data_IF_719935487144
#
_entry.id   IF_719935487144
#
_cell.length_a   1.000
_cell.length_b   1.000
_cell.length_c   1.000
_cell.angle_alpha   90.00
_cell.angle_beta   90.00
_cell.angle_gamma   90.00
#
_symmetry.space_group_name_H-M   'P 1'
#
loop_
_entity.id
_entity.type
_entity.pdbx_description
1 polymer ?
#
# COMPACT_ATOMS: atom_id res chain seq x y z
N UNK A 1 -4.78 5.31 1.36
CA UNK A 1 -6.67 5.54 1.59
C UNK A 1 -7.08 4.76 2.10
N UNK A 2 -6.74 3.22 2.47
CA UNK A 2 -7.16 2.12 3.43
C UNK A 2 -6.91 2.29 4.92
N UNK A 3 -5.63 2.87 5.26
CA UNK A 3 -5.41 2.88 6.51
C UNK A 3 -6.33 4.38 7.36
N UNK A 4 -7.00 5.04 6.50
CA UNK A 4 -8.39 5.91 7.26
C UNK A 4 -9.47 4.98 7.41
N UNK A 5 -9.69 4.02 6.70
CA UNK A 5 -10.79 3.09 6.95
C UNK A 5 -10.53 2.48 8.15
N UNK A 6 -9.18 1.75 8.31
CA UNK A 6 -9.11 1.31 9.42
C UNK A 6 -9.03 1.98 10.69
N UNK A 7 -8.65 3.38 10.52
CA UNK A 7 -8.53 3.85 12.04
C UNK A 7 -9.56 4.71 11.77
N UNK A 8 -10.67 4.42 11.67
CA UNK A 8 -12.62 4.94 11.13
C UNK A 8 -12.56 3.87 12.00
N UNK A 9 -12.62 2.33 11.52
CA UNK A 9 -13.34 1.05 12.28
C UNK A 9 -12.75 0.99 13.47
N UNK A 10 -11.20 1.32 13.94
CA UNK A 10 -10.95 1.54 15.45
C UNK A 10 -11.55 2.00 15.85
N UNK A 11 -11.85 3.43 15.39
CA UNK A 11 -12.70 4.88 16.06
C UNK A 11 -14.18 4.57 15.93
N UNK A 12 -14.97 3.42 15.05
CA UNK A 12 -16.12 2.82 15.55
C UNK A 12 -16.09 1.74 16.66
N UNK A 13 -15.19 1.43 16.62
CA UNK A 13 -15.16 0.27 18.03
C UNK A 13 -14.71 0.68 19.03
N UNK A 14 -13.91 1.56 19.12
CA UNK A 14 -14.45 2.17 20.16
C UNK A 14 -15.14 3.73 20.31
N UNK A 15 -16.43 2.95 20.43
CA UNK A 15 -17.60 3.79 20.73
C UNK A 15 -17.20 4.97 22.09
N UNK A 16 -16.46 6.23 21.88
CA UNK A 16 -16.22 7.39 22.44
C UNK A 16 -16.87 8.57 21.77
N UNK A 17 -18.09 8.07 21.38
CA UNK A 17 -19.20 8.95 21.58
C UNK A 17 -19.85 9.25 22.62
N UNK A 18 -18.59 10.29 23.39
CA UNK A 18 -18.57 11.26 24.76
C UNK A 18 -20.40 10.89 24.99
N UNK A 19 -21.33 10.34 24.73
CA UNK A 19 -22.41 9.88 26.07
C UNK A 19 -21.69 8.85 26.19
N UNK A 20 -20.83 8.41 27.26
CA UNK A 20 -20.70 7.73 27.82
C UNK A 20 -21.56 7.24 28.73
N UNK A 21 -22.52 6.08 28.74
CA UNK A 21 -23.16 5.05 29.29
C UNK A 21 -23.82 6.16 30.93
N UNK A 22 -24.21 7.33 31.07
CA UNK A 22 -24.82 8.35 31.98
C UNK A 22 -25.24 6.55 32.79
N UNK A 23 -24.48 6.48 34.01
CA UNK A 23 -24.56 5.52 35.08
C UNK A 23 -26.15 6.47 35.80
N UNK A 24 -27.10 5.89 35.70
CA UNK A 24 -28.25 5.97 36.18
C UNK A 24 -28.89 4.75 36.74
N UNK A 25 -28.19 4.10 37.35
CA UNK A 25 -28.88 3.45 38.47
C UNK A 25 -30.03 3.99 38.66
N UNK A 26 -31.63 3.54 38.28
CA UNK A 26 -32.66 3.73 39.03
C UNK A 26 -32.59 4.77 39.88
N UNK A 27 -33.01 6.22 39.63
CA UNK A 27 -32.67 7.27 40.47
C UNK A 27 -33.45 6.99 41.66
N UNK A 28 -32.93 6.63 42.56
CA UNK A 28 -33.23 7.58 44.16
C UNK A 28 -34.51 7.80 44.44
N UNK A 29 -35.89 7.90 44.85
CA UNK A 29 -36.56 8.37 45.22
C UNK A 29 -36.67 9.27 46.76
N UNK A 30 -36.44 10.36 46.16
CA UNK A 30 -36.19 11.03 47.72
C UNK A 30 -37.66 11.72 47.36
N UNK A 31 -38.46 11.46 48.50
CA UNK A 31 -39.68 11.79 49.08
C UNK A 31 -39.62 13.08 49.40
N UNK A 32 -38.59 13.41 50.00
CA UNK A 32 -38.80 15.10 50.61
C UNK A 32 -38.32 15.93 49.46
N UNK A 33 -37.01 15.58 48.95
CA UNK A 33 -37.43 16.58 47.70
C UNK A 33 -38.81 16.66 47.02
N UNK A 34 -39.66 15.53 46.43
CA UNK A 34 -40.80 15.41 46.17
C UNK A 34 -41.96 16.16 46.90
N UNK A 35 -42.38 15.92 48.05
CA UNK A 35 -42.98 16.76 49.06
C UNK A 35 -42.62 18.10 49.33
N UNK A 36 -41.61 18.40 49.21
CA UNK A 36 -41.00 20.25 48.87
C UNK A 36 -41.48 20.53 47.59
N UNK A 37 -41.32 19.87 46.63
CA UNK A 37 -41.76 20.42 45.15
C UNK A 37 -43.14 20.56 44.86
N UNK A 38 -43.78 20.01 45.80
CA UNK A 38 -45.55 19.41 45.63
C UNK A 38 -46.36 20.64 46.75
N UNK A 39 -45.14 20.95 47.37
CA UNK A 39 -45.60 21.46 48.11
C UNK A 39 -46.61 21.18 49.71
N UNK A 40 -46.23 19.65 49.64
CA UNK A 40 -47.28 19.16 50.45
C UNK A 40 -47.74 19.73 51.96
N UNK A 41 -46.93 19.76 52.42
CA UNK A 41 -47.45 19.97 54.01
C UNK A 41 -48.47 21.29 54.46
N UNK A 42 -48.06 22.56 53.20
CA UNK A 42 -48.72 23.63 52.83
C UNK A 42 -50.43 23.43 52.54
N UNK A 43 -50.34 22.78 51.46
CA UNK A 43 -51.60 22.12 50.62
C UNK A 43 -52.41 21.64 51.44
N UNK A 44 -51.60 20.52 52.08
CA UNK A 44 -52.27 19.64 53.16
C UNK A 44 -53.19 20.25 54.36
N UNK A 45 -52.62 21.51 54.74
CA UNK A 45 -52.81 22.53 55.96
C UNK A 45 -54.17 23.24 55.36
N UNK A 46 -53.99 23.70 54.45
CA UNK A 46 -54.83 24.38 53.45
C UNK A 46 -55.83 23.70 52.94
N UNK A 47 -56.10 22.51 52.40
CA UNK A 47 -57.13 21.43 52.08
C UNK A 47 -58.21 20.99 53.39
N UNK A 48 -56.83 20.12 54.67
CA UNK A 48 -57.69 20.16 55.69
C UNK A 48 -58.72 21.40 56.42
N UNK A 49 -57.90 22.34 56.57
CA UNK A 49 -58.83 23.83 57.19
C UNK A 49 -60.09 23.81 56.53
N UNK A 50 -60.36 23.74 55.07
CA UNK A 50 -61.16 23.67 54.06
C UNK A 50 -62.01 22.78 54.15
N UNK A 51 -61.51 21.34 54.52
CA UNK A 51 -62.16 20.19 54.80
C UNK A 51 -62.83 19.32 53.60
N UNK A 52 -61.54 19.51 53.08
CA UNK A 52 -61.23 19.05 51.71
C UNK A 52 -60.33 17.68 51.73
N UNK A 53 -60.52 16.83 50.79
CA UNK A 53 -61.91 16.01 49.87
C UNK A 53 -62.73 15.85 51.44
N UNK A 54 -64.29 16.23 51.14
CA UNK A 54 -65.29 15.60 51.77
C UNK A 54 -65.06 14.53 52.47
N UNK A 55 -65.57 14.07 53.96
CA UNK A 55 -65.28 12.41 54.87
C UNK A 55 -66.64 12.27 53.94
N UNK A 56 -66.90 11.77 53.34
CA UNK A 56 -67.60 10.59 52.34
C UNK A 56 -67.57 10.52 50.97
N UNK A 57 -66.13 10.85 50.31
CA UNK A 57 -65.40 11.01 49.37
C UNK A 57 -64.93 9.75 49.18
N UNK A 58 -64.94 8.95 48.37
CA UNK A 58 -64.46 7.55 47.83
C UNK A 58 -63.20 7.60 47.08
N UNK A 59 -62.35 8.69 46.49
CA UNK A 59 -61.79 8.69 45.44
C UNK A 59 -60.77 9.77 45.51
N UNK A 60 -59.01 9.57 45.29
CA UNK A 60 -58.21 10.52 45.76
C UNK A 60 -58.37 12.10 45.24
N UNK A 61 -58.58 12.65 45.87
CA UNK A 61 -58.27 14.07 45.65
C UNK A 61 -57.44 14.69 44.55
N UNK A 62 -57.29 15.59 44.30
CA UNK A 62 -56.33 16.41 43.08
C UNK A 62 -54.91 16.59 43.46
N UNK A 63 -54.44 16.28 44.80
CA UNK A 63 -53.60 16.50 45.88
C UNK A 63 -52.68 14.78 45.35
N UNK A 64 -53.99 13.69 46.17
CA UNK A 64 -53.62 12.66 45.90
C UNK A 64 -52.81 12.17 44.39
N UNK A 65 -54.20 12.45 43.59
CA UNK A 65 -53.55 12.33 42.35
C UNK A 65 -52.32 12.59 41.35
N UNK A 66 -52.17 14.24 41.76
CA UNK A 66 -50.90 14.64 41.92
C UNK A 66 -49.75 14.14 41.66
N UNK A 67 -49.45 13.26 43.09
CA UNK A 67 -48.18 12.58 43.75
C UNK A 67 -47.89 11.31 43.33
N UNK A 68 -49.53 11.06 42.90
CA UNK A 68 -49.58 9.37 42.32
C UNK A 68 -49.24 9.88 40.58
N UNK A 69 -49.90 10.50 39.56
CA UNK A 69 -49.02 11.16 38.85
C UNK A 69 -47.51 11.53 38.29
N UNK A 70 -47.16 11.97 39.39
CA UNK A 70 -45.40 12.25 39.50
C UNK A 70 -44.93 11.01 40.06
N UNK A 71 -44.91 9.83 40.42
CA UNK A 71 -44.16 8.88 40.70
C UNK A 71 -44.79 7.72 39.59
N UNK A 72 -46.11 7.36 38.92
CA UNK A 72 -46.60 6.97 37.93
C UNK A 72 -45.47 7.68 36.59
N UNK A 73 -45.44 8.71 36.66
CA UNK A 73 -44.54 9.27 35.42
C UNK A 73 -42.84 8.85 35.47
N UNK A 74 -42.17 8.78 36.66
CA UNK A 74 -41.34 8.71 37.06
C UNK A 74 -40.60 7.07 36.74
N UNK A 75 -42.02 6.07 37.11
CA UNK A 75 -41.88 4.56 36.84
C UNK A 75 -41.95 4.36 35.51
N UNK A 76 -42.50 5.24 34.57
CA UNK A 76 -42.97 5.05 32.95
C UNK A 76 -41.92 5.42 32.11
N UNK A 77 -41.31 6.38 32.59
CA UNK A 77 -39.75 6.85 32.06
C UNK A 77 -38.66 5.85 32.29
N UNK A 78 -38.85 5.35 33.71
CA UNK A 78 -37.58 4.49 34.02
C UNK A 78 -37.75 2.97 33.33
N UNK A 79 -39.33 2.31 32.97
CA UNK A 79 -39.08 1.64 32.28
C UNK A 79 -39.18 1.39 30.75
N UNK A 80 -39.59 2.47 30.32
CA UNK A 80 -38.82 2.94 28.51
C UNK A 80 -37.23 3.18 28.91
N UNK A 81 -36.52 3.46 29.59
CA UNK A 81 -34.85 3.78 29.70
C UNK A 81 -34.72 2.15 29.95
N UNK A 82 -35.05 0.80 30.78
CA UNK A 82 -35.14 -0.29 30.91
C UNK A 82 -35.23 -0.96 29.62
N UNK A 83 -36.64 -0.72 28.85
CA UNK A 83 -36.64 -1.22 27.22
C UNK A 83 -34.93 -1.53 26.13
N UNK A 84 -35.14 0.48 26.21
CA UNK A 84 -33.83 0.35 25.78
C UNK A 84 -32.45 -0.21 25.89
N UNK A 85 -32.30 -0.16 27.46
CA UNK A 85 -31.21 -1.07 27.45
C UNK A 85 -31.57 -2.44 27.30
N UNK A 86 -32.40 -3.38 27.46
CA UNK A 86 -32.16 -4.45 26.98
C UNK A 86 -32.42 -4.79 25.58
N UNK A 87 -32.68 -4.10 24.52
CA UNK A 87 -32.27 -4.25 23.48
C UNK A 87 -30.84 -3.91 23.20
N UNK A 88 -30.12 -3.44 23.85
CA UNK A 88 -28.88 -2.82 23.74
C UNK A 88 -28.28 -4.40 24.56
N UNK A 89 -28.67 -4.70 25.38
CA UNK A 89 -27.80 -6.28 25.76
C UNK A 89 -28.26 -7.44 24.45
N UNK A 90 -29.27 -7.26 23.74
CA UNK A 90 -29.61 -8.16 23.16
C UNK A 90 -28.87 -7.75 21.76
N UNK A 91 -28.68 -6.97 21.34
CA UNK A 91 -27.45 -6.23 20.24
C UNK A 91 -25.92 -6.76 20.65
N UNK A 92 -25.91 -7.09 21.91
CA UNK A 92 -24.12 -6.88 22.36
C UNK A 92 -24.56 -8.75 22.39
N UNK A 93 -25.25 -9.24 22.92
CA UNK A 93 -25.16 -10.89 22.37
C UNK A 93 -25.32 -11.12 21.16
N UNK A 94 -25.86 -10.50 20.01
CA UNK A 94 -25.81 -10.68 18.75
C UNK A 94 -24.09 -10.60 18.28
N UNK A 95 -23.57 -9.70 18.74
CA UNK A 95 -22.42 -9.19 18.67
C UNK A 95 -21.43 -10.27 18.79
N UNK A 96 -21.69 -10.62 20.10
CA UNK A 96 -20.83 -12.13 20.36
C UNK A 96 -21.42 -13.30 20.64
N UNK A 97 -21.14 -13.32 19.34
CA UNK A 97 -21.88 -14.99 18.40
C UNK A 97 -20.40 -15.09 17.49
N UNK A 98 -20.82 -16.71 18.38
CA UNK A 98 -19.36 -17.39 17.30
C UNK A 98 -19.71 -17.87 16.00
N UNK A 99 -21.19 -17.83 15.70
CA UNK A 99 -21.58 -18.09 14.16
C UNK A 99 -21.24 -16.79 13.47
N UNK A 100 -21.62 -15.34 13.73
CA UNK A 100 -20.84 -14.26 13.09
C UNK A 100 -19.89 -13.68 13.11
N UNK A 101 -18.69 -14.50 13.57
CA UNK A 101 -17.65 -14.29 13.39
C UNK A 101 -16.93 -15.18 12.76
N UNK A 102 -17.08 -16.66 12.72
CA UNK A 102 -16.89 -17.63 11.88
C UNK A 102 -17.60 -17.49 10.65
N UNK A 103 -18.54 -17.25 10.22
CA UNK A 103 -19.29 -16.45 9.09
C UNK A 103 -18.57 -15.30 8.34
N UNK A 104 -17.67 -14.57 8.98
CA UNK A 104 -17.06 -13.25 8.90
C UNK A 104 -15.33 -13.75 8.36
N UNK A 105 -15.35 -14.53 9.03
CA UNK A 105 -13.79 -15.37 9.15
C UNK A 105 -14.00 -16.41 7.51
N UNK A 106 -14.99 -17.11 7.65
CA UNK A 106 -15.08 -18.05 6.19
C UNK A 106 -15.23 -16.83 4.89
N UNK A 107 -16.02 -16.29 4.97
CA UNK A 107 -16.33 -15.37 4.02
C UNK A 107 -14.66 -14.58 3.65
N UNK A 108 -13.49 -14.69 4.40
CA UNK A 108 -12.66 -13.87 4.44
C UNK A 108 -11.68 -14.80 3.57
N UNK A 109 -11.59 -16.37 4.29
CA UNK A 109 -10.52 -17.07 3.47
C UNK A 109 -10.96 -17.61 2.13
N UNK A 110 -12.67 -17.68 2.03
CA UNK A 110 -12.54 -17.72 0.88
C UNK A 110 -12.42 -17.25 -0.37
N UNK A 111 -12.52 -15.72 -0.18
CA UNK A 111 -12.63 -14.05 -1.02
C UNK A 111 -10.80 -14.64 -1.33
N UNK A 112 -10.30 -15.02 0.29
CA UNK A 112 -8.68 -15.40 -0.63
C UNK A 112 -8.28 -16.37 -1.54
N UNK A 113 -8.32 -17.40 -1.08
CA UNK A 113 -8.65 -18.55 -2.41
C UNK A 113 -8.88 -18.07 -3.26
N UNK A 114 -10.21 -17.83 -3.87
CA UNK A 114 -10.50 -17.25 -4.73
C UNK A 114 -9.60 -16.70 -5.93
N UNK A 115 -8.92 -15.46 -5.03
CA UNK A 115 -8.00 -14.64 -5.38
C UNK A 115 -6.61 -15.60 -5.65
N UNK A 116 -6.43 -15.88 -4.98
CA UNK A 116 -5.15 -17.11 -5.56
C UNK A 116 -5.41 -18.15 -6.12
N UNK A 117 -6.17 -18.55 -6.59
CA UNK A 117 -7.10 -19.66 -7.63
C UNK A 117 -7.08 -18.58 -9.50
N UNK A 118 -7.36 -17.46 -8.76
CA UNK A 118 -7.44 -16.59 -10.26
C UNK A 118 -6.23 -16.31 -10.53
N UNK A 119 -5.09 -15.66 -9.62
CA UNK A 119 -3.73 -15.42 -9.83
C UNK A 119 -3.05 -16.54 -10.39
N UNK A 120 -3.43 -17.95 -10.28
CA UNK A 120 -2.68 -19.26 -10.44
C UNK A 120 -3.21 -19.22 -12.07
N UNK A 121 -4.43 -18.83 -12.59
CA UNK A 121 -5.05 -18.78 -14.11
C UNK A 121 -4.05 -18.18 -14.72
N UNK A 122 -4.22 -17.12 -14.11
CA UNK A 122 -3.78 -15.87 -14.88
C UNK A 122 -1.81 -16.38 -14.63
N UNK A 123 -1.15 -16.91 -13.80
CA UNK A 123 0.48 -16.89 -13.69
C UNK A 123 0.61 -17.70 -15.17
N UNK A 124 -0.17 -18.64 -15.46
CA UNK A 124 0.14 -19.50 -16.34
C UNK A 124 -0.12 -18.60 -17.95
N UNK A 125 -1.00 -17.91 -17.80
CA UNK A 125 -0.52 -17.07 -19.22
C UNK A 125 0.07 -15.75 -19.25
N UNK A 126 0.29 -15.40 -18.44
CA UNK A 126 1.24 -14.30 -17.67
C UNK A 126 2.77 -14.43 -18.04
N UNK A 127 2.78 -15.52 -16.75
CA UNK A 127 4.72 -15.35 -16.70
C UNK A 127 5.03 -16.89 -17.26
N UNK A 128 4.02 -17.60 -18.04
CA UNK A 128 4.54 -18.64 -18.56
C UNK A 128 5.39 -18.85 -19.91
N UNK A 129 5.17 -17.77 -20.54
CA UNK A 129 6.09 -17.04 -21.97
C UNK A 129 7.13 -16.47 -21.41
N UNK A 130 7.17 -15.53 -20.33
CA UNK A 130 8.15 -14.51 -19.64
C UNK A 130 9.36 -15.71 -19.58
N UNK A 131 8.70 -16.39 -18.46
CA UNK A 131 9.46 -17.54 -17.66
C UNK A 131 10.41 -18.09 -18.80
N UNK A 132 10.07 -18.86 -20.33
CA UNK A 132 10.70 -19.92 -20.91
C UNK A 132 11.87 -18.30 -21.54
N UNK A 133 11.29 -17.29 -22.00
CA UNK A 133 12.10 -16.50 -23.03
C UNK A 133 13.17 -16.33 -22.13
N UNK A 134 12.97 -15.24 -20.48
CA UNK A 134 14.32 -16.25 -19.56
C UNK A 134 15.27 -17.00 -19.99
N UNK A 135 14.44 -18.34 -19.28
CA UNK A 135 15.60 -19.43 -19.59
C UNK A 135 15.93 -19.78 -20.77
N UNK A 136 15.14 -19.46 -22.01
CA UNK A 136 15.85 -19.40 -22.84
C UNK A 136 17.77 -18.58 -23.28
N UNK A 137 17.28 -17.29 -22.44
CA UNK A 137 18.13 -16.13 -22.69
C UNK A 137 19.34 -16.25 -22.10
N UNK A 138 18.76 -17.05 -20.53
CA UNK A 138 19.69 -17.06 -20.05
C UNK A 138 20.68 -18.53 -20.18
N UNK A 139 20.39 -19.72 -20.57
CA UNK A 139 20.73 -20.76 -21.13
C UNK A 139 21.49 -20.16 -22.28
N UNK A 140 20.84 -19.69 -23.05
CA UNK A 140 22.06 -18.93 -24.66
C UNK A 140 23.26 -18.12 -23.84
N UNK A 141 23.27 -17.19 -22.98
CA UNK A 141 24.43 -16.80 -21.97
C UNK A 141 25.02 -17.16 -21.43
N UNK A 142 25.01 -18.55 -20.97
CA UNK A 142 25.47 -19.27 -20.07
C UNK A 142 26.67 -20.23 -20.67
N UNK A 143 26.03 -20.70 -22.11
CA UNK A 143 26.85 -21.63 -23.40
C UNK A 143 27.97 -21.03 -23.75
N UNK A 144 26.86 -19.66 -23.97
CA UNK A 144 27.82 -18.11 -25.15
C UNK A 144 29.58 -18.40 -23.63
N UNK A 145 28.93 -18.11 -22.78
CA UNK A 145 30.20 -18.12 -21.49
C UNK A 145 31.14 -19.65 -21.82
N UNK A 146 30.34 -20.54 -21.36
CA UNK A 146 31.28 -21.67 -21.06
C UNK A 146 32.08 -21.87 -22.69
N UNK A 147 31.33 -21.75 -23.49
CA UNK A 147 32.12 -21.90 -25.14
C UNK A 147 33.39 -21.10 -25.09
N UNK A 148 33.60 -19.73 -24.80
CA UNK A 148 34.35 -18.67 -24.28
C UNK A 148 35.22 -18.96 -23.76
N UNK A 149 34.88 -19.58 -22.69
CA UNK A 149 35.82 -19.65 -21.20
C UNK A 149 35.82 -18.24 -20.33
N UNK A 150 34.95 -17.61 -20.02
CA UNK A 150 34.30 -16.67 -19.91
C UNK A 150 33.79 -16.66 -18.63
N UNK A 151 34.92 -16.17 -17.46
CA UNK A 151 34.52 -16.26 -15.94
C UNK A 151 33.80 -14.75 -15.52
N UNK A 152 34.29 -14.11 -16.13
CA UNK A 152 33.61 -12.64 -15.55
C UNK A 152 32.58 -12.17 -16.26
N UNK A 153 31.57 -11.25 -15.06
CA UNK A 153 30.77 -10.91 -15.95
C UNK A 153 30.96 -9.88 -17.13
N UNK A 154 29.31 -9.59 -17.81
CA UNK A 154 29.46 -8.65 -18.66
C UNK A 154 30.11 -7.37 -18.47
N UNK A 155 31.14 -6.62 -19.05
CA UNK A 155 31.06 -5.26 -18.79
C UNK A 155 29.70 -4.46 -19.21
N UNK A 156 28.52 -3.54 -19.20
CA UNK A 156 27.33 -2.98 -19.54
C UNK A 156 27.72 -1.52 -19.37
N UNK A 157 28.36 -0.55 -20.58
CA UNK A 157 28.80 0.55 -20.56
C UNK A 157 27.54 1.14 -20.03
N UNK A 158 26.87 1.50 -18.66
CA UNK A 158 25.42 2.23 -18.66
C UNK A 158 25.34 3.46 -19.39
N UNK A 159 26.15 4.24 -20.19
CA UNK A 159 25.44 5.35 -20.44
C UNK A 159 26.27 5.35 -22.11
N UNK A 160 25.86 4.67 -22.88
CA UNK A 160 25.96 4.58 -23.95
C UNK A 160 25.92 6.64 -25.02
N UNK A 161 25.06 7.08 -24.48
CA UNK A 161 24.50 8.12 -25.00
C UNK A 161 25.44 9.27 -24.74
N UNK A 162 26.62 8.92 -23.41
CA UNK A 162 27.74 9.74 -23.64
C UNK A 162 28.84 9.75 -24.64
N UNK A 163 28.94 8.23 -25.28
CA UNK A 163 29.70 7.97 -26.14
C UNK A 163 29.74 9.43 -27.11
N UNK A 164 28.10 9.25 -27.88
CA UNK A 164 27.62 10.20 -28.79
C UNK A 164 28.27 11.46 -28.59
N UNK A 165 28.09 12.00 -27.52
CA UNK A 165 28.51 13.14 -26.52
C UNK A 165 29.66 13.65 -27.01
N UNK A 166 30.71 12.52 -26.69
CA UNK A 166 32.42 12.88 -26.64
C UNK A 166 32.19 12.65 -28.10
N UNK A 167 31.48 12.05 -28.77
CA UNK A 167 32.21 11.88 -30.46
C UNK A 167 31.61 13.20 -31.18
N UNK A 168 31.18 13.33 -30.79
CA UNK A 168 30.58 14.91 -31.24
C UNK A 168 31.37 16.18 -31.10
N UNK A 169 31.74 16.07 -29.76
CA UNK A 169 32.95 16.96 -29.28
C UNK A 169 34.20 16.66 -29.77
N UNK A 170 34.16 15.65 -29.98
CA UNK A 170 35.88 15.48 -31.15
C UNK A 170 35.89 16.15 -32.20
N UNK A 171 34.55 15.78 -33.38
CA UNK A 171 34.38 16.09 -34.21
C UNK A 171 34.40 17.62 -34.09
N UNK A 172 33.49 18.05 -33.13
CA UNK A 172 33.28 19.78 -33.47
C UNK A 172 34.86 20.51 -33.15
N UNK A 173 35.74 19.78 -31.95
CA UNK A 173 37.41 20.66 -31.70
C UNK A 173 37.96 20.16 -32.65
N UNK A 174 38.09 19.01 -33.22
CA UNK A 174 38.47 18.74 -35.13
C UNK A 174 38.80 19.82 -35.54
N UNK A 175 37.14 19.77 -35.95
CA UNK A 175 36.54 21.06 -37.29
C UNK A 175 37.01 22.64 -36.92
N UNK A 176 37.26 22.65 -35.93
CA UNK A 176 37.47 23.92 -35.92
C UNK A 176 39.16 24.40 -35.87
N UNK A 177 40.03 23.59 -35.39
CA UNK A 177 41.52 23.27 -35.30
C UNK A 177 41.89 23.37 -36.82
N UNK A 178 41.44 22.38 -37.32
CA UNK A 178 41.60 22.03 -38.80
C UNK A 178 41.01 22.83 -39.90
N UNK A 179 40.11 23.24 -39.46
CA UNK A 179 39.73 24.14 -40.39
C UNK A 179 40.22 25.78 -40.24
N UNK A 180 41.25 26.19 -39.12
CA UNK A 180 41.95 26.98 -39.24
C UNK A 180 43.33 26.72 -40.01
N UNK A 181 43.28 25.71 -40.16
CA UNK A 181 44.71 25.35 -40.97
C UNK A 181 44.77 25.40 -42.25
N UNK A 182 43.37 24.81 -42.80
CA UNK A 182 42.70 24.53 -44.18
C UNK A 182 42.73 26.04 -44.65
N UNK A 183 41.80 27.50 -43.91
CA UNK A 183 41.40 28.28 -44.31
C UNK A 183 42.52 29.50 -44.93
N UNK A 184 43.64 29.32 -44.68
CA UNK A 184 44.65 29.32 -45.92
C UNK A 184 44.95 29.35 -46.92
N UNK A 185 44.23 28.19 -47.53
CA UNK A 185 43.98 27.65 -48.96
C UNK A 185 42.51 27.26 -49.36
N UNK A 186 41.70 27.60 -48.64
CA UNK A 186 40.61 27.62 -49.39
C UNK A 186 40.08 28.71 -49.84
N UNK A 187 39.28 28.86 -51.43
CA UNK A 187 39.09 30.02 -51.83
C UNK A 187 37.63 30.93 -51.06
N UNK A 188 36.99 30.42 -50.37
CA UNK A 188 36.00 31.00 -49.43
C UNK A 188 36.60 31.43 -47.60
N UNK A 189 37.96 30.95 -47.48
CA UNK A 189 38.72 31.73 -46.34
C UNK A 189 38.10 30.64 -45.08
N UNK A 190 38.28 31.31 -44.23
CA UNK A 190 37.81 30.31 -42.89
C UNK A 190 36.51 29.73 -43.11
N UNK A 191 35.76 30.27 -43.62
CA UNK A 191 34.18 29.59 -43.31
C UNK A 191 34.25 28.53 -44.52
N UNK A 192 34.97 28.35 -45.75
CA UNK A 192 35.53 27.09 -46.25
C UNK A 192 35.87 25.83 -45.75
N UNK A 193 37.08 26.42 -44.87
CA UNK A 193 38.18 25.72 -44.46
C UNK A 193 37.38 24.70 -43.29
N UNK A 194 36.77 25.65 -42.41
CA UNK A 194 35.73 24.79 -41.37
C UNK A 194 34.85 23.81 -42.17
N UNK A 195 34.25 23.73 -43.26
CA UNK A 195 33.10 23.06 -43.81
C UNK A 195 33.91 22.44 -44.05
N UNK A 196 35.05 22.42 -45.25
CA UNK A 196 35.44 21.02 -45.57
C UNK A 196 36.41 20.09 -43.91
N UNK A 197 36.55 20.64 -43.25
CA UNK A 197 37.68 20.44 -42.21
C UNK A 197 36.19 19.52 -40.98
N UNK A 198 35.19 19.93 -41.38
CA UNK A 198 33.85 18.78 -40.88
C UNK A 198 33.63 18.11 -41.09
N UNK A 199 33.69 17.84 -42.45
CA UNK A 199 33.46 16.42 -43.90
C UNK A 199 34.38 15.46 -42.96
N UNK A 200 36.37 15.63 -42.90
CA UNK A 200 37.18 15.08 -43.00
C UNK A 200 37.34 14.91 -41.21
N UNK A 201 36.77 15.96 -40.24
CA UNK A 201 36.86 15.15 -39.09
C UNK A 201 36.02 13.91 -38.90
N UNK A 202 34.45 14.20 -39.26
CA UNK A 202 33.31 13.10 -39.04
C UNK A 202 33.76 11.90 -39.93
N UNK A 203 34.38 11.70 -40.87
CA UNK A 203 35.13 9.90 -41.36
C UNK A 203 36.24 9.71 -40.72
N UNK A 204 37.14 10.61 -40.03
CA UNK A 204 38.51 10.33 -39.35
C UNK A 204 37.88 9.85 -37.83
N UNK A 205 36.58 10.52 -36.96
CA UNK A 205 36.50 10.07 -35.88
C UNK A 205 35.64 8.86 -36.02
N UNK A 206 34.97 8.49 -37.39
CA UNK A 206 34.41 7.52 -36.93
C UNK A 206 34.97 6.31 -37.96
N UNK A 207 36.18 6.61 -38.71
CA UNK A 207 36.44 5.04 -39.13
C UNK A 207 37.20 5.17 -37.65
N UNK A 208 38.16 6.15 -36.85
CA UNK A 208 39.24 5.70 -35.53
C UNK A 208 37.86 4.77 -34.79
N UNK A 209 36.88 5.30 -34.20
CA UNK A 209 35.87 4.47 -33.86
C UNK A 209 35.26 3.12 -34.16
N UNK A 210 35.21 2.86 -35.55
CA UNK A 210 34.96 1.74 -35.89
C UNK A 210 36.17 0.61 -35.88
N UNK A 211 37.16 1.11 -36.03
CA UNK A 211 38.59 0.35 -35.88
C UNK A 211 38.59 -0.15 -34.13
N UNK A 212 38.08 0.86 -33.44
CA UNK A 212 37.87 0.33 -31.46
C UNK A 212 36.93 -0.85 -31.96
N UNK A 213 35.82 -0.20 -32.34
CA UNK A 213 34.49 -1.25 -31.77
C UNK A 213 34.59 -2.33 -32.69
N UNK A 214 35.39 -2.93 -33.62
CA UNK A 214 35.30 -3.44 -34.88
C UNK A 214 36.84 -4.49 -34.26
N UNK A 215 37.84 -4.53 -34.64
CA UNK A 215 39.12 -4.85 -35.43
C UNK A 215 39.88 -5.35 -33.73
N UNK A 216 39.50 -4.18 -32.91
CA UNK A 216 40.75 -3.91 -31.88
C UNK A 216 39.77 -4.71 -30.70
N UNK A 217 38.43 -5.05 -30.47
CA UNK A 217 37.84 -5.69 -29.69
C UNK A 217 37.67 -6.87 -30.09
N UNK A 218 38.28 -7.99 -31.28
CA UNK A 218 38.37 -8.73 -31.82
C UNK A 218 39.40 -9.53 -31.08
N UNK A 219 40.85 -8.74 -30.63
CA UNK A 219 41.89 -8.86 -30.16
C UNK A 219 41.84 -9.74 -28.54
N UNK A 220 40.34 -9.86 -28.11
CA UNK A 220 39.88 -10.22 -26.80
C UNK A 220 39.30 -11.73 -27.23
N UNK A 221 39.46 -12.28 -28.57
CA UNK A 221 38.52 -13.58 -28.66
C UNK A 221 39.31 -14.59 -28.15
N UNK A 222 38.76 -15.55 -27.96
CA UNK A 222 39.49 -16.99 -27.17
C UNK A 222 39.76 -17.94 -28.32
N UNK A 223 39.07 -18.02 -29.58
CA UNK A 223 39.62 -18.47 -30.76
C UNK A 223 41.11 -17.45 -31.40
N UNK A 224 42.45 -17.75 -31.68
CA UNK A 224 43.47 -17.58 -32.46
C UNK A 224 43.43 -17.27 -33.90
N UNK A 225 42.56 -17.89 -34.65
CA UNK A 225 42.34 -17.18 -35.66
C UNK A 225 41.57 -15.71 -35.74
N UNK A 226 40.53 -16.10 -35.00
CA UNK A 226 40.00 -14.51 -35.20
C UNK A 226 40.63 -13.30 -34.27
N UNK A 227 41.35 -14.03 -33.46
CA UNK A 227 42.49 -13.08 -32.45
C UNK A 227 43.59 -12.10 -33.46
N UNK A 228 44.10 -13.11 -34.65
CA UNK A 228 44.72 -12.89 -35.91
C UNK A 228 44.73 -12.12 -36.86
N UNK A 229 42.90 -12.25 -37.10
CA UNK A 229 42.41 -11.52 -37.70
C UNK A 229 42.00 -10.03 -37.44
N UNK A 230 41.75 -9.81 -36.45
CA UNK A 230 41.71 -9.27 -35.47
C UNK A 230 42.64 -8.39 -35.49
N UNK A 231 44.04 -8.33 -35.43
CA UNK A 231 45.22 -7.77 -34.89
C UNK A 231 45.66 -7.57 -36.41
N UNK A 232 45.56 -8.25 -37.30
CA UNK A 232 46.11 -7.78 -38.33
C UNK A 232 45.12 -6.62 -39.02
N UNK A 233 43.52 -6.76 -38.82
CA UNK A 233 42.73 -5.72 -39.24
C UNK A 233 42.66 -4.13 -38.37
N UNK A 234 43.26 -4.63 -37.20
CA UNK A 234 43.52 -3.69 -36.11
C UNK A 234 45.05 -2.49 -36.68
N UNK A 235 45.62 -3.45 -37.07
CA UNK A 235 47.13 -2.84 -37.59
C UNK A 235 46.95 -2.38 -39.10
N UNK A 236 46.39 -2.65 -39.98
CA UNK A 236 45.67 -2.21 -41.23
C UNK A 236 44.62 -0.79 -41.34
N UNK A 237 44.45 -0.92 -39.88
CA UNK A 237 43.22 0.55 -40.28
C UNK A 237 44.23 1.49 -38.92
N UNK A 238 44.65 1.33 -38.18
CA UNK A 238 45.94 2.20 -37.35
C UNK A 238 46.72 2.73 -38.80
N UNK A 239 47.06 1.86 -39.18
CA UNK A 239 48.41 2.46 -40.38
C UNK A 239 47.47 3.33 -41.15
N UNK A 240 46.33 2.74 -41.60
CA UNK A 240 45.00 3.67 -42.86
C UNK A 240 45.10 4.97 -42.01
N UNK A 241 44.90 4.94 -40.67
CA UNK A 241 44.43 6.00 -39.85
C UNK A 241 45.61 7.05 -40.01
N UNK A 242 46.87 6.70 -39.68
CA UNK A 242 48.06 6.94 -39.64
C UNK A 242 48.28 7.86 -40.74
N UNK A 243 48.56 7.09 -41.99
CA UNK A 243 48.16 7.54 -43.56
C UNK A 243 47.61 8.61 -43.85
N UNK A 244 46.46 8.62 -42.95
CA UNK A 244 44.66 9.62 -43.56
C UNK A 244 45.70 11.12 -43.23
N UNK A 245 46.13 11.19 -41.94
CA UNK A 245 46.38 12.37 -41.27
C UNK A 245 47.65 12.50 -41.70
N UNK A 246 48.69 11.79 -42.24
CA UNK A 246 49.73 12.10 -42.52
C UNK A 246 49.37 12.82 -43.71
N UNK A 247 48.85 11.87 -44.87
CA UNK A 247 47.97 12.79 -45.79
C UNK A 247 47.17 14.03 -45.71
N UNK A 248 46.60 14.33 -44.83
CA UNK A 248 46.19 15.89 -44.50
C UNK A 248 47.33 17.25 -44.47
N UNK A 249 48.11 15.86 -43.53
CA UNK A 249 49.20 17.30 -43.11
C UNK A 249 50.20 17.27 -44.69
N UNK A 250 50.39 16.54 -45.33
CA UNK A 250 51.34 16.65 -46.75
C UNK A 250 50.93 17.61 -47.24
N UNK A 251 49.13 17.33 -47.37
CA UNK A 251 47.91 18.39 -48.48
C UNK A 251 48.18 19.19 -48.09
N UNK A 252 48.19 19.68 -46.99
CA UNK A 252 48.41 21.24 -46.64
C UNK A 252 49.43 21.89 -46.88
N UNK A 253 50.31 20.97 -47.14
CA UNK A 253 52.09 22.02 -47.30
C UNK A 253 52.12 21.76 -48.79
N UNK A 254 51.44 21.25 -49.28
CA UNK A 254 51.27 20.91 -50.39
C UNK A 254 50.58 22.36 -51.12
N UNK A 255 49.29 22.70 -50.87
CA UNK A 255 48.63 23.51 -51.01
C UNK A 255 49.08 24.59 -50.95
N UNK A 256 49.80 24.56 -49.51
CA UNK A 256 50.88 26.34 -49.34
C UNK A 256 51.59 26.35 -50.58
N UNK A 257 52.15 25.00 -51.48
CA UNK A 257 53.50 25.37 -51.99
C UNK A 257 53.03 25.86 -53.40
N UNK A 258 52.29 24.67 -53.87
CA UNK A 258 52.09 24.62 -55.21
C UNK A 258 50.20 25.25 -55.69
N UNK A 259 49.61 25.21 -55.39
CA UNK A 259 47.97 25.54 -55.31
C UNK A 259 47.31 24.44 -55.18
N UNK A 260 45.72 24.73 -54.93
CA UNK A 260 45.25 23.68 -54.66
C UNK A 260 45.22 22.52 -55.79
N UNK A 261 45.05 23.20 -57.04
CA UNK A 261 45.07 21.73 -58.41
C UNK A 261 45.92 21.02 -58.70
N UNK A 262 47.05 21.35 -57.63
CA UNK A 262 48.21 20.62 -57.65
C UNK A 262 48.51 19.28 -56.66
N UNK A 263 47.86 19.90 -55.39
CA UNK A 263 48.01 19.83 -54.34
C UNK A 263 47.99 18.32 -54.17
N UNK A 264 46.66 17.53 -54.34
CA UNK A 264 46.82 15.89 -54.69
C UNK A 264 47.73 15.24 -54.37
N UNK A 265 48.33 15.27 -56.14
CA UNK A 265 49.21 14.57 -56.56
C UNK A 265 50.08 14.62 -55.46
N UNK A 266 51.12 16.27 -55.49
CA UNK A 266 52.06 16.42 -55.35
C UNK A 266 52.24 15.78 -53.37
N UNK A 267 51.20 15.65 -52.28
CA UNK A 267 50.61 15.59 -51.44
C UNK A 267 50.72 13.76 -51.16
N UNK A 268 50.47 12.96 -52.79
CA UNK A 268 50.53 11.97 -52.41
C UNK A 268 51.81 11.00 -52.76
N UNK A 269 52.46 11.85 -53.55
CA UNK A 269 53.76 11.67 -54.15
C UNK A 269 54.63 11.98 -52.84
N UNK A 270 54.68 12.70 -52.06
CA UNK A 270 55.76 13.11 -51.39
C UNK A 270 55.99 12.22 -49.85
N UNK A 271 54.00 11.92 -49.60
CA UNK A 271 53.77 10.79 -48.65
C UNK A 271 54.06 9.52 -48.66
N UNK A 272 54.41 9.12 -50.21
CA UNK A 272 55.21 7.79 -50.59
C UNK A 272 57.11 7.93 -50.34
N UNK A 273 57.48 8.78 -50.87
CA UNK A 273 58.99 9.13 -51.12
C UNK A 273 59.44 9.65 -50.02
N UNK A 274 58.67 10.57 -49.10
CA UNK A 274 59.15 11.08 -47.60
C UNK A 274 58.04 11.22 -46.73
N UNK A 275 56.98 10.08 -46.09
CA UNK A 275 56.31 10.34 -45.28
C UNK A 275 56.34 10.99 -43.80
N UNK A 276 57.80 11.00 -43.76
CA UNK A 276 58.17 12.14 -42.18
C UNK A 276 58.29 13.63 -42.74
N UNK A 277 58.66 14.18 -43.97
CA UNK A 277 59.15 15.24 -44.27
C UNK A 277 57.87 15.84 -44.27
N UNK A 278 57.52 16.99 -42.84
CA UNK A 278 56.53 18.15 -43.22
C UNK A 278 57.84 19.22 -43.41
N UNK A 279 56.80 20.22 -44.15
CA UNK A 279 57.87 21.74 -44.15
C UNK A 279 57.29 22.84 -43.30
N UNK A 280 55.79 22.17 -42.37
CA UNK A 280 55.43 23.71 -41.78
C UNK A 280 55.47 23.34 -40.70
N UNK A 281 55.30 23.77 -39.22
CA UNK A 281 55.33 23.53 -37.89
C UNK A 281 53.72 23.33 -37.77
N UNK A 282 53.01 24.15 -38.54
CA UNK A 282 51.56 23.67 -38.41
C UNK A 282 51.09 22.36 -39.06
N UNK A 283 51.65 21.98 -39.79
CA UNK A 283 50.94 20.51 -40.54
C UNK A 283 51.71 19.43 -39.49
N UNK A 284 52.75 19.55 -38.94
CA UNK A 284 52.86 18.84 -37.82
C UNK A 284 51.92 19.01 -36.67
N UNK A 285 51.42 19.88 -36.28
CA UNK A 285 50.48 20.48 -35.44
C UNK A 285 49.17 19.78 -35.84
N UNK A 286 48.89 19.87 -37.21
CA UNK A 286 47.72 19.23 -38.07
C UNK A 286 47.68 17.53 -37.80
N UNK A 287 49.10 17.17 -38.40
CA UNK A 287 49.32 15.66 -38.03
C UNK A 287 48.78 15.07 -36.18
N UNK A 288 49.65 15.55 -35.71
CA UNK A 288 50.06 15.45 -33.91
C UNK A 288 48.44 15.27 -33.44
N UNK A 289 47.69 16.17 -33.44
CA UNK A 289 46.86 16.45 -33.17
C UNK A 289 45.63 16.03 -33.63
N UNK A 290 45.34 15.61 -35.08
CA UNK A 290 44.93 14.69 -35.55
C UNK A 290 44.55 12.71 -35.26
N UNK A 291 46.31 12.64 -34.65
CA UNK A 291 46.44 11.55 -34.27
C UNK A 291 45.92 11.27 -32.81
N UNK A 292 45.67 12.12 -31.77
CA UNK A 292 45.32 12.39 -30.29
C UNK A 292 43.57 11.94 -30.91
N UNK A 293 42.89 12.70 -31.79
CA UNK A 293 42.17 12.72 -31.61
C UNK A 293 41.62 10.89 -32.28
N UNK A 294 42.07 10.89 -33.25
CA UNK A 294 41.88 9.22 -33.70
C UNK A 294 42.28 8.79 -32.62
N UNK A 295 43.13 8.53 -31.80
CA UNK A 295 43.11 7.58 -30.92
C UNK A 295 42.25 7.45 -29.59
N UNK A 296 41.84 8.69 -29.22
CA UNK A 296 40.43 8.91 -27.85
C UNK A 296 39.48 8.18 -29.38
N UNK A 297 39.13 8.67 -30.26
CA UNK A 297 38.21 7.64 -31.32
C UNK A 297 38.36 5.94 -30.80
N UNK A 298 39.34 5.74 -31.58
CA UNK A 298 39.67 4.34 -30.91
C UNK A 298 39.21 3.70 -29.55
N UNK A 299 40.05 4.57 -28.97
CA UNK A 299 39.95 3.79 -27.39
C UNK A 299 38.48 4.31 -27.05
N UNK A 300 37.36 4.87 -27.60
CA UNK A 300 35.92 4.94 -27.29
C UNK A 300 35.02 4.13 -27.96
N UNK A 301 35.95 3.61 -29.33
CA UNK A 301 35.01 2.02 -30.03
C UNK A 301 35.14 1.45 -29.32
N UNK A 302 36.56 0.96 -29.14
CA UNK A 302 37.15 -0.22 -28.31
C UNK A 302 36.15 -0.39 -26.88
N UNK A 303 35.66 0.69 -26.57
CA UNK A 303 35.17 0.53 -24.77
C UNK A 303 33.76 0.79 -24.96
N UNK A 304 32.95 1.01 -26.39
CA UNK A 304 31.69 1.20 -26.53
C UNK A 304 31.12 0.12 -25.72
N UNK A 305 31.10 -1.30 -25.70
CA UNK A 305 30.65 -2.39 -25.00
C UNK A 305 31.66 -3.09 -24.59
N UNK A 306 30.91 -4.37 -24.37
CA UNK A 306 31.66 -5.71 -23.62
C UNK A 306 33.58 -5.93 -24.35
N UNK A 307 34.74 -5.84 -23.87
CA UNK A 307 35.38 -5.60 -24.58
C UNK A 307 35.52 -7.30 -25.36
N UNK A 308 34.90 -8.70 -24.85
CA UNK A 308 34.40 -9.39 -26.10
C UNK A 308 33.43 -9.19 -26.75
N UNK A 309 33.68 -9.58 -27.64
CA UNK A 309 32.62 -9.35 -29.15
C UNK A 309 31.26 -10.37 -28.78
N UNK A 310 29.95 -9.73 -28.95
CA UNK A 310 29.27 -10.08 -28.62
C UNK A 310 28.34 -10.40 -27.39
N UNK A 311 29.33 -9.94 -26.03
CA UNK A 311 29.16 -10.85 -24.81
C UNK A 311 28.02 -10.05 -24.11
N UNK A 312 27.99 -8.51 -24.35
CA UNK A 312 27.49 -7.55 -23.64
C UNK A 312 26.49 -7.75 -24.04
N UNK A 313 25.96 -8.12 -25.33
CA UNK A 313 24.11 -8.20 -26.02
C UNK A 313 23.54 -9.39 -25.54
N UNK A 314 24.16 -10.72 -25.44
CA UNK A 314 23.32 -12.10 -24.83
C UNK A 314 23.37 -11.38 -23.75
N UNK A 315 24.36 -11.01 -22.43
CA UNK A 315 24.22 -10.07 -20.87
C UNK A 315 22.74 -9.48 -21.01
N UNK A 316 22.76 -8.47 -22.02
CA UNK A 316 21.52 -7.34 -21.85
C UNK A 316 20.22 -8.40 -22.12
N UNK A 317 20.05 -8.95 -23.36
CA UNK A 317 19.26 -9.65 -23.59
C UNK A 317 18.50 -10.92 -22.34
N UNK A 318 19.28 -11.61 -21.49
CA UNK A 318 19.17 -12.07 -20.67
C UNK A 318 18.94 -11.45 -18.89
N UNK A 319 19.13 -10.04 -18.96
CA UNK A 319 19.08 -9.00 -17.69
C UNK A 319 18.05 -8.62 -18.20
N UNK A 320 17.27 -8.35 -19.64
CA UNK A 320 16.13 -7.67 -19.50
C UNK A 320 14.82 -8.40 -19.67
N UNK A 321 15.01 -9.95 -20.13
CA UNK A 321 13.98 -11.20 -20.23
C UNK A 321 13.96 -11.46 -18.54
N UNK A 322 14.76 -10.87 -17.58
CA UNK A 322 15.02 -11.47 -16.24
C UNK A 322 14.32 -10.55 -15.84
N UNK A 323 14.11 -9.04 -15.73
CA UNK A 323 13.64 -7.86 -15.32
C UNK A 323 12.02 -7.75 -15.76
N UNK A 324 11.95 -8.37 -16.90
CA UNK A 324 10.73 -7.95 -17.41
C UNK A 324 9.86 -9.45 -16.68
N UNK A 325 10.16 -10.30 -16.56
CA UNK A 325 9.85 -11.65 -15.82
C UNK A 325 9.65 -11.46 -14.50
N UNK A 326 10.56 -10.39 -13.55
CA UNK A 326 10.69 -9.57 -12.28
C UNK A 326 9.39 -8.87 -12.20
N UNK A 327 9.39 -7.98 -12.93
CA UNK A 327 8.54 -7.05 -12.84
C UNK A 327 6.79 -7.30 -12.98
N UNK A 328 7.07 -8.48 -13.79
CA UNK A 328 5.19 -8.97 -13.62
C UNK A 328 5.15 -10.36 -12.62
N UNK A 329 6.35 -10.44 -12.31
CA UNK A 329 5.73 -11.49 -11.08
C UNK A 329 5.36 -10.28 -9.79
N UNK A 330 5.91 -9.87 -9.37
CA UNK A 330 5.80 -8.92 -8.83
C UNK A 330 4.32 -8.27 -8.63
N UNK A 331 4.09 -7.56 -9.82
CA UNK A 331 2.61 -7.47 -10.03
C UNK A 331 1.66 -8.17 -9.77
N UNK A 332 1.80 -9.56 -10.20
CA UNK A 332 0.94 -10.01 -9.93
C UNK A 332 0.69 -11.12 -8.46
N UNK A 333 1.70 -11.03 -7.67
CA UNK A 333 2.30 -11.45 -6.54
C UNK A 333 2.34 -10.82 -5.22
N UNK A 334 2.72 -9.94 -4.91
CA UNK A 334 3.06 -8.56 -4.26
C UNK A 334 1.78 -8.38 -3.33
N UNK A 335 1.14 -8.19 -4.16
CA UNK A 335 -1.04 -7.67 -3.24
C UNK A 335 -1.36 -8.75 -2.82
N UNK A 336 -0.65 -10.41 -3.14
CA UNK A 336 -1.44 -11.41 -2.65
C UNK A 336 -0.42 -11.98 -1.61
N UNK A 337 0.33 -11.41 -1.04
CA UNK A 337 1.33 -12.12 -0.03
C UNK A 337 0.79 -11.00 0.68
N UNK A 338 0.42 -9.84 0.59
CA UNK A 338 -0.08 -9.24 2.10
C UNK A 338 -1.49 -9.72 2.18
N UNK A 339 -2.41 -9.91 1.03
CA UNK A 339 -3.74 -10.70 1.28
C UNK A 339 -3.85 -11.80 2.19
N UNK A 340 -2.59 -12.55 1.79
CA UNK A 340 -2.60 -13.66 2.34
C UNK A 340 -2.33 -13.51 3.97
N UNK A 341 -0.86 -12.74 4.61
CA UNK A 341 -1.01 -12.26 6.00
C UNK A 341 -2.34 -11.69 6.78
N UNK A 342 -3.18 -10.86 6.04
CA UNK A 342 -3.79 -10.22 6.51
C UNK A 342 -4.69 -11.51 7.26
N UNK A 343 -5.31 -12.23 6.35
CA UNK A 343 -6.05 -13.51 6.36
C UNK A 343 -5.94 -14.36 7.40
N UNK A 344 -4.76 -14.77 7.31
CA UNK A 344 -4.46 -15.73 8.54
C UNK A 344 -4.25 -14.99 9.81
N UNK A 345 -3.50 -13.60 9.36
CA UNK A 345 -3.92 -13.02 11.07
C UNK A 345 -5.13 -12.57 11.46
N UNK A 346 -5.93 -12.51 10.68
CA UNK A 346 -7.82 -12.43 11.40
C UNK A 346 -7.85 -13.89 11.62
N UNK A 347 -7.87 -14.72 11.16
CA UNK A 347 -7.60 -16.25 11.50
C UNK A 347 -7.22 -16.77 12.71
N UNK A 348 -6.21 -16.22 13.05
CA UNK A 348 -5.62 -16.35 14.19
C UNK A 348 -6.11 -15.44 15.07
N UNK A 349 -6.28 -14.37 15.40
CA UNK A 349 -7.32 -13.56 16.01
C UNK A 349 -8.66 -13.92 16.32
N UNK A 350 -8.96 -14.67 14.94
CA UNK A 350 -10.44 -15.66 15.61
C UNK A 350 -10.27 -16.45 16.04
N UNK A 351 -9.40 -17.53 16.05
CA UNK A 351 -9.11 -18.84 16.86
C UNK A 351 -8.89 -18.21 18.34
N UNK A 352 -8.27 -17.10 18.73
CA UNK A 352 -7.63 -16.79 20.32
C UNK A 352 -9.19 -16.15 20.81
N UNK A 353 -9.87 -15.57 19.97
CA UNK A 353 -11.39 -14.60 20.49
C UNK A 353 -12.66 -15.94 20.85
N UNK A 354 -12.90 -16.84 20.02
CA UNK A 354 -13.97 -17.18 19.98
C UNK A 354 -14.24 -17.79 21.89
N UNK A 355 -12.89 -18.75 22.09
CA UNK A 355 -13.10 -19.32 23.16
C UNK A 355 -13.36 -18.25 24.04
N UNK A 356 -13.89 -17.35 24.13
CA UNK A 356 -14.10 -15.99 25.27
C UNK A 356 -15.21 -15.60 25.33
N UNK A 357 -15.91 -16.10 23.63
CA UNK A 357 -17.42 -15.77 23.55
C UNK A 357 -18.14 -16.17 24.29
N UNK A 358 -18.55 -17.38 24.92
CA UNK A 358 -19.52 -17.93 26.21
C UNK A 358 -19.12 -17.43 27.24
N UNK A 359 -17.96 -16.78 27.59
CA UNK A 359 -17.89 -16.32 28.77
C UNK A 359 -18.13 -14.23 28.77
N UNK A 360 -17.87 -14.15 27.79
CA UNK A 360 -18.57 -12.56 27.41
C UNK A 360 -19.89 -12.63 27.19
N UNK A 361 -20.68 -13.48 26.55
CA UNK A 361 -22.21 -13.98 26.78
C UNK A 361 -22.65 -14.19 28.20
N UNK A 362 -22.17 -14.82 28.89
CA UNK A 362 -22.75 -15.38 30.20
C UNK A 362 -22.59 -13.68 31.20
N UNK A 363 -21.22 -13.25 30.55
CA UNK A 363 -21.46 -11.79 31.90
C UNK A 363 -22.29 -10.57 31.02
N UNK A 364 -22.70 -10.58 29.80
CA UNK A 364 -23.50 -9.97 29.54
C UNK A 364 -24.73 -10.13 29.73
N UNK A 365 -25.62 -11.52 29.83
CA UNK A 365 -26.87 -12.28 30.60
C UNK A 365 -26.83 -11.85 32.22
N UNK A 366 -25.69 -11.78 32.78
CA UNK A 366 -26.14 -11.50 34.01
C UNK A 366 -25.78 -10.44 34.65
N UNK A 367 -25.02 -9.40 33.72
CA UNK A 367 -25.53 -7.49 33.91
C UNK A 367 -27.12 -7.71 33.30
N UNK A 368 -27.89 -7.84 32.26
CA UNK A 368 -29.24 -8.14 31.95
C UNK A 368 -30.16 -8.42 32.75
N UNK A 369 -29.77 -9.71 33.74
CA UNK A 369 -30.83 -9.92 35.03
C UNK A 369 -30.36 -9.21 36.07
N UNK A 370 -29.45 -8.85 36.30
CA UNK A 370 -29.18 -7.83 37.45
C UNK A 370 -30.04 -6.88 37.18
N UNK A 371 -30.39 -5.95 36.22
CA UNK A 371 -31.29 -4.89 35.52
C UNK A 371 -32.62 -4.99 35.81
N UNK A 372 -33.10 -6.00 35.10
CA UNK A 372 -34.21 -6.54 35.70
C UNK A 372 -34.78 -6.46 37.05
N UNK A 373 -33.75 -7.75 37.60
CA UNK A 373 -33.83 -7.55 39.45
C UNK A 373 -33.75 -6.23 39.97
N UNK A 374 -32.77 -4.99 39.31
CA UNK A 374 -33.05 -4.01 40.08
C UNK A 374 -34.01 -2.95 39.42
N UNK A 375 -34.71 -3.48 38.54
CA UNK A 375 -35.86 -2.60 38.29
C UNK A 375 -37.30 -3.23 39.33
N UNK A 376 -37.48 -4.71 39.35
CA UNK A 376 -38.31 -5.31 39.80
C UNK A 376 -38.23 -4.76 41.93
N UNK A 377 -37.17 -4.62 42.32
CA UNK A 377 -36.50 -3.82 43.39
C UNK A 377 -37.13 -2.05 43.44
N UNK A 378 -37.01 -1.80 41.94
CA UNK A 378 -37.43 -0.30 42.20
C UNK A 378 -38.89 -0.24 42.15
N UNK A 379 -39.90 -0.75 41.42
CA UNK A 379 -41.30 -0.87 41.61
C UNK A 379 -41.80 -1.16 42.85
N UNK A 380 -41.24 -2.00 44.14
CA UNK A 380 -41.50 -2.01 45.14
C UNK A 380 -40.91 -0.38 45.92
N UNK A 381 -40.01 0.06 45.32
CA UNK A 381 -39.82 1.61 46.24
C UNK A 381 -40.79 2.17 45.82
N UNK A 382 -41.03 2.42 44.52
CA UNK A 382 -42.36 3.45 43.92
C UNK A 382 -43.55 3.30 44.85
N UNK A 383 -44.01 2.14 44.69
CA UNK A 383 -45.22 1.47 45.87
C UNK A 383 -44.94 2.18 47.55
N UNK A 384 -43.68 1.93 48.01
CA UNK A 384 -43.13 2.54 49.72
C UNK A 384 -43.41 4.00 49.05
N UNK A 385 -42.81 4.84 48.21
CA UNK A 385 -42.49 6.16 48.36
C UNK A 385 -43.87 7.14 48.53
N UNK A 386 -44.68 6.39 47.06
CA UNK A 386 -46.39 6.86 46.97
C UNK A 386 -46.74 6.79 48.44
N UNK A 387 -46.97 5.68 49.05
CA UNK A 387 -47.83 5.33 50.11
C UNK A 387 -47.09 6.59 51.19
N UNK A 388 -45.67 6.49 51.54
CA UNK A 388 -45.02 7.64 52.38
C UNK A 388 -45.50 9.10 52.04
N UNK A 389 -45.70 9.72 50.58
CA UNK A 389 -45.99 10.60 50.10
C UNK A 389 -47.34 11.13 50.53
N UNK A 390 -48.60 10.00 50.43
CA UNK A 390 -49.63 10.38 50.62
C UNK A 390 -49.78 10.12 52.06
N UNK A 391 -49.67 9.69 52.81
CA UNK A 391 -49.31 9.56 54.51
C UNK A 391 -49.12 10.74 54.69
N UNK A 392 -48.01 11.28 54.55
CA UNK A 392 -47.50 12.78 54.86
C UNK A 392 -48.67 13.72 54.68
N UNK A 393 -49.68 13.84 52.93
CA UNK A 393 -50.22 14.71 52.77
C UNK A 393 -51.66 14.42 53.84
N UNK A 394 -52.23 13.06 54.09
CA UNK A 394 -53.03 12.71 54.76
C UNK A 394 -53.23 12.99 56.04
N UNK A 395 -52.02 12.96 56.68
CA UNK A 395 -51.94 13.18 58.15
C UNK A 395 -51.73 14.33 58.32
N UNK A 396 -51.18 15.63 58.06
CA UNK A 396 -51.15 17.17 57.71
C UNK A 396 -52.48 17.19 57.36
N UNK A 397 -53.50 16.68 56.33
CA UNK A 397 -54.86 17.29 56.50
C UNK A 397 -55.52 16.77 57.16
N UNK A 398 -55.66 15.47 57.87
CA UNK A 398 -56.28 15.28 59.12
C UNK A 398 -56.08 15.95 60.44
N UNK A 399 -54.88 16.20 60.64
CA UNK A 399 -54.69 17.65 62.29
C UNK A 399 -54.80 18.84 62.14
N UNK A 400 -55.44 18.95 60.72
CA UNK A 400 -55.99 20.54 60.20
C UNK A 400 -57.70 20.62 59.74
N UNK A 401 -58.39 19.46 60.40
CA UNK A 401 -59.60 19.52 59.89
C UNK A 401 -60.15 18.87 61.07
N UNK A 402 -61.59 19.52 61.03
CA UNK A 402 -62.39 19.52 62.76
C UNK A 402 -63.74 18.87 62.24
N UNK A 403 -64.05 17.85 60.78
CA UNK A 403 -64.90 16.93 60.53
C UNK A 403 -63.92 15.11 60.34
N UNK A 404 -64.21 14.23 60.52
CA UNK A 404 -63.98 12.99 60.55
C UNK A 404 -62.90 13.10 59.02
N UNK A 405 -61.94 12.54 59.04
CA UNK A 405 -61.61 12.52 57.80
C UNK A 405 -62.24 11.02 56.86
N UNK A 406 -62.08 10.96 55.60
CA UNK A 406 -62.80 9.62 54.78
C UNK A 406 -62.15 9.06 54.49
N UNK A 407 -62.85 7.70 54.84
CA UNK A 407 -62.56 6.30 55.19
C UNK A 407 -61.47 5.75 54.44
N UNK A 408 -61.27 6.16 52.81
CA UNK A 408 -60.44 5.83 51.59
C UNK A 408 -58.52 6.28 52.03
N UNK A 409 -58.94 7.02 53.34
CA UNK A 409 -57.11 7.41 54.07
C UNK A 409 -56.46 6.41 54.16
N UNK A 410 -57.04 5.28 54.78
CA UNK A 410 -56.40 3.98 55.22
C UNK A 410 -56.32 2.89 54.18
N UNK A 411 -56.48 3.29 52.88
CA UNK A 411 -56.06 2.13 52.02
C UNK A 411 -55.15 2.71 51.21
N UNK A 412 -54.08 1.98 51.15
CA UNK A 412 -52.85 1.85 51.18
C UNK A 412 -52.64 1.77 49.13
N UNK A 413 -52.06 2.38 48.62
CA UNK A 413 -52.15 2.42 46.94
C UNK A 413 -50.96 1.59 46.68
N UNK A 414 -51.85 0.81 45.50
CA UNK A 414 -51.00 -0.31 45.27
C UNK A 414 -50.27 0.23 43.38
N UNK A 415 -49.44 -0.34 43.28
CA UNK A 415 -49.32 -0.16 41.25
C UNK A 415 -49.81 -0.40 40.49
N UNK A 416 -50.57 0.20 39.55
CA UNK A 416 -51.85 -0.40 38.80
C UNK A 416 -51.48 -2.09 38.34
N UNK A 417 -50.32 -1.99 37.24
CA UNK A 417 -49.68 -3.11 36.76
C UNK A 417 -48.09 -2.95 37.10
N UNK A 418 -47.66 -4.64 37.06
CA UNK A 418 -46.33 -4.57 36.96
C UNK A 418 -45.64 -4.97 35.64
N UNK A 419 -44.70 -3.79 35.34
CA UNK A 419 -44.64 -3.45 33.92
C UNK A 419 -43.89 -4.81 33.11
N UNK A 420 -42.58 -5.55 33.92
CA UNK A 420 -42.53 -6.63 33.63
C UNK A 420 -43.97 -7.83 33.43
N UNK A 421 -44.79 -7.69 33.58
CA UNK A 421 -45.84 -8.08 33.72
C UNK A 421 -46.68 -8.40 32.47
N UNK A 422 -46.51 -7.02 31.27
CA UNK A 422 -46.84 -6.25 30.25
C UNK A 422 -46.48 -7.16 28.83
N UNK A 423 -47.26 -8.15 28.44
CA UNK A 423 -47.06 -9.26 27.20
C UNK A 423 -46.19 -8.43 26.07
N UNK A 424 -46.43 -7.13 26.10
CA UNK A 424 -46.03 -6.30 25.22
C UNK A 424 -44.68 -6.21 25.29
N UNK A 425 -44.26 -5.93 26.71
CA UNK A 425 -42.75 -5.46 27.56
C UNK A 425 -42.33 -6.98 27.49
N UNK A 426 -42.88 -7.79 27.44
CA UNK A 426 -42.28 -9.11 27.78
C UNK A 426 -41.29 -9.70 26.04
N UNK A 427 -42.58 -9.45 25.53
CA UNK A 427 -41.87 -9.50 23.65
C UNK A 427 -40.62 -8.82 23.23
N UNK A 428 -40.69 -7.54 23.67
CA UNK A 428 -39.44 -6.59 23.44
C UNK A 428 -38.20 -6.48 24.33
N UNK A 429 -38.57 -7.89 25.70
CA UNK A 429 -36.94 -7.78 26.21
C UNK A 429 -37.00 -9.67 26.24
N UNK A 430 -37.50 -10.08 25.27
CA UNK A 430 -37.04 -11.89 25.13
C UNK A 430 -35.75 -11.64 24.42
N UNK A 431 -34.82 -12.82 25.31
CA UNK A 431 -33.44 -12.66 25.00
C UNK A 431 -33.75 -13.19 23.41
N UNK A 432 -32.66 -12.60 22.52
CA UNK A 432 -31.99 -13.52 20.68
C UNK A 432 -31.89 -14.51 21.20
N UNK A 433 -32.59 -16.03 20.55
CA UNK A 433 -31.78 -17.01 20.39
C UNK A 433 -30.51 -17.00 20.27
N UNK A 434 -29.75 -18.12 21.01
CA UNK A 434 -28.23 -17.88 21.22
C UNK A 434 -27.84 -19.30 20.54
N UNK A 435 -27.83 -19.70 18.92
CA UNK A 435 -27.87 -21.12 18.60
C UNK A 435 -26.71 -21.92 19.39
N UNK A 436 -27.17 -22.97 20.29
CA UNK A 436 -25.28 -23.54 20.49
C UNK A 436 -24.78 -23.94 19.57
N UNK A 437 -23.48 -23.35 19.51
CA UNK A 437 -22.72 -23.83 18.98
C UNK A 437 -21.35 -24.72 19.15
N UNK A 438 -20.38 -25.56 18.95
CA UNK A 438 -19.73 -26.06 19.51
C UNK A 438 -18.60 -25.22 19.18
N UNK A 439 -18.01 -24.71 20.35
CA UNK A 439 -16.72 -24.05 19.87
C UNK A 439 -15.56 -24.83 19.54
N UNK A 440 -15.40 -26.48 19.62
CA UNK A 440 -14.66 -26.69 18.92
C UNK A 440 -14.28 -27.31 17.29
N UNK A 441 -15.84 -27.40 16.93
CA UNK A 441 -15.58 -27.26 15.51
C UNK A 441 -16.08 -26.32 14.98
N UNK A 442 -16.07 -25.19 15.62
CA UNK A 442 -15.87 -23.81 14.89
C UNK A 442 -14.21 -23.32 14.73
N UNK A 443 -13.51 -23.75 15.67
CA UNK A 443 -11.59 -23.84 16.10
C UNK A 443 -11.12 -24.43 15.06
N UNK A 444 -11.54 -25.63 14.89
CA UNK A 444 -10.75 -26.58 13.77
C UNK A 444 -11.80 -26.14 12.30
N UNK A 445 -12.65 -25.86 11.90
CA UNK A 445 -13.09 -25.17 10.74
C UNK A 445 -11.95 -24.11 10.59
N UNK A 446 -11.81 -23.06 11.43
CA UNK A 446 -10.76 -21.99 10.91
C UNK A 446 -9.71 -22.75 11.39
N UNK A 447 -8.73 -23.51 11.56
CA UNK A 447 -7.54 -24.22 11.39
C UNK A 447 -7.42 -24.56 10.08
N UNK A 448 -8.67 -25.51 9.49
CA UNK A 448 -8.57 -25.83 8.03
C UNK A 448 -8.75 -24.64 7.02
N UNK A 449 -9.26 -23.84 7.49
CA UNK A 449 -9.56 -22.38 6.72
C UNK A 449 -7.53 -21.84 6.31
N UNK A 450 -7.31 -21.72 7.43
CA UNK A 450 -5.95 -20.73 7.66
C UNK A 450 -4.60 -21.73 6.58
N UNK A 451 -5.02 -23.13 6.83
CA UNK A 451 -4.09 -24.15 6.54
C UNK A 451 -4.45 -23.79 4.51
N UNK A 452 -5.44 -24.01 4.59
CA UNK A 452 -5.55 -23.81 3.07
C UNK A 452 -5.47 -22.59 2.26
N UNK A 453 -5.03 -21.87 2.83
CA UNK A 453 -5.13 -20.45 2.36
C UNK A 453 -3.32 -20.29 2.01
N UNK A 454 -2.68 -20.72 3.19
CA UNK A 454 -1.09 -21.29 2.84
C UNK A 454 -1.24 -21.99 2.67
N UNK A 455 -1.39 -23.45 2.15
CA UNK A 455 -0.91 -24.32 0.81
C UNK A 455 -1.02 -23.53 -0.03
N UNK A 456 -2.11 -23.19 -0.75
CA UNK A 456 -3.33 -22.58 -1.84
C UNK A 456 -1.61 -21.60 -2.25
N UNK A 457 -1.15 -20.60 -1.39
CA UNK A 457 -0.08 -19.56 -1.60
C UNK A 457 1.37 -20.60 -2.25
N UNK A 458 1.14 -21.20 -1.03
CA UNK A 458 2.45 -22.11 -1.32
C UNK A 458 2.75 -22.51 -2.49
N UNK A 459 1.81 -23.36 -2.82
CA UNK A 459 1.52 -24.57 -4.25
C UNK A 459 1.96 -22.86 -5.56
N UNK A 460 1.30 -21.97 -5.00
CA UNK A 460 1.18 -21.16 -6.54
C UNK A 460 2.70 -20.39 -6.28
N UNK A 461 3.29 -19.90 -4.88
CA UNK A 461 4.97 -19.56 -5.20
C UNK A 461 6.17 -21.15 -5.81
N UNK A 462 5.61 -22.02 -5.59
CA UNK A 462 6.09 -23.25 -6.27
C UNK A 462 6.33 -23.46 -7.60
N UNK A 463 5.00 -23.17 -8.26
CA UNK A 463 4.67 -23.27 -9.39
C UNK A 463 5.36 -22.12 -10.41
N UNK A 464 5.24 -20.48 -10.04
CA UNK A 464 5.68 -19.72 -10.74
C UNK A 464 7.00 -19.00 -9.16
N UNK A 465 8.16 -19.75 -9.73
CA UNK A 465 9.12 -18.91 -8.63
C UNK A 465 9.98 -17.74 -8.71
N UNK A 466 10.03 -16.67 -8.21
CA UNK A 466 11.04 -15.39 -8.66
C UNK A 466 11.90 -15.90 -9.31
N UNK A 467 12.14 -14.97 -10.41
CA UNK A 467 13.87 -15.20 -11.01
C UNK A 467 14.78 -15.21 -10.21
N UNK A 468 14.89 -14.87 -9.14
CA UNK A 468 16.03 -14.98 -8.04
C UNK A 468 15.91 -16.09 -7.42
N UNK A 469 14.97 -17.11 -7.36
CA UNK A 469 15.20 -18.65 -6.76
C UNK A 469 14.66 -19.33 -7.93
N UNK A 470 15.10 -19.09 -9.33
CA UNK A 470 15.71 -20.34 -10.11
C UNK A 470 17.25 -20.26 -10.17
N UNK A 471 17.22 -21.64 -10.01
CA UNK A 471 18.92 -22.02 -9.75
C UNK A 471 19.89 -20.88 -11.26
N UNK A 472 21.12 -20.70 -10.87
CA UNK A 472 21.75 -20.30 -11.73
C UNK A 472 22.35 -21.86 -13.22
#
# INVERSE_FOLDING_TARGET
>A
MIAKVFRKAKDAIRGDDGRGLVQGYLKPIDTDEIARKLDLDAVAAERGSREQPASDSQFLDGVEQRIVQTLEGEWSWHGADLINNLRAYGSRLIAVSVQTELAKLDLLAQNTLTKLRDANHRAEAELGPLRETYVAYRDELHDFRERHKLKRLARNPGHRWTTFGLLFLLIAVESVLNGVFFAKGAALGLVGGIVTAIGIAFVNVAFGFMIGLFPVRWLNHNNVLFKLCGLVASIAGVGALVGLHGFAAHYRDATAAVGEDRALDTAFQTLQSSPLALADLNSFYLFGIGLLWAFLAVWKGATFDDPYPRYGAYYRRALHAREEYSDEHAMLFDDLAEIKEQTVEAINAGIRQIPLFPQQAAQIRTQRDAHLKAFQAYETTIETSVNQLLARYRDANTHHRKTPRPRYFDVPWKLPHRFLADAAVLKEIAEPPTPPLDANAALDELRRLSTAVLEEYELLMTNYPHPTRMSD
#
